data_IF_343893168023
#
_entry.id   IF_343893168023
#
_cell.length_a   1.000
_cell.length_b   1.000
_cell.length_c   1.000
_cell.angle_alpha   90.00
_cell.angle_beta   90.00
_cell.angle_gamma   90.00
#
_symmetry.space_group_name_H-M   'P 1'
#
loop_
_entity.id
_entity.type
_entity.pdbx_description
1 polymer ?
#
# COMPACT_ATOMS: atom_id res chain seq x y z
N UNK A 1 -15.94 -12.36 -9.76
CA UNK A 1 -15.70 -13.64 -10.17
C UNK A 1 -13.84 -13.63 -9.27
N UNK A 2 -13.51 -14.18 -8.24
CA UNK A 2 -11.77 -13.60 -7.82
C UNK A 2 -11.16 -14.81 -8.53
N UNK A 3 -10.01 -14.27 -9.20
CA UNK A 3 -9.75 -15.21 -9.98
C UNK A 3 -8.90 -16.27 -9.93
N UNK A 4 -8.86 -16.32 -8.45
CA UNK A 4 -8.22 -17.31 -7.43
C UNK A 4 -7.30 -18.10 -8.01
N UNK A 5 -6.98 -19.75 -8.40
CA UNK A 5 -5.90 -20.22 -8.66
C UNK A 5 -5.60 -19.37 -10.31
N UNK A 6 -6.33 -18.73 -11.16
CA UNK A 6 -5.56 -18.38 -12.25
C UNK A 6 -5.41 -17.18 -11.88
N UNK A 7 -5.24 -16.68 -10.50
CA UNK A 7 -4.30 -14.91 -10.45
C UNK A 7 -2.91 -15.42 -10.72
N UNK A 8 -2.02 -14.71 -11.88
CA UNK A 8 -0.69 -15.00 -11.99
C UNK A 8 0.14 -14.79 -10.50
N UNK A 9 -0.08 -14.36 -9.85
CA UNK A 9 0.50 -14.65 -8.26
C UNK A 9 0.57 -15.51 -7.69
N UNK A 10 -1.17 -16.45 -7.57
CA UNK A 10 -1.07 -17.52 -7.33
C UNK A 10 -0.01 -18.51 -6.85
N UNK A 11 0.18 -18.80 -7.91
CA UNK A 11 1.61 -19.94 -7.80
C UNK A 11 2.66 -19.50 -6.73
N UNK A 12 3.25 -18.06 -6.96
CA UNK A 12 3.92 -17.47 -6.14
C UNK A 12 3.53 -17.62 -4.57
N UNK A 13 2.56 -17.12 -4.57
CA UNK A 13 2.20 -16.77 -3.22
C UNK A 13 2.21 -18.66 -2.23
N UNK A 14 1.46 -19.30 -2.92
CA UNK A 14 1.76 -20.85 -2.52
C UNK A 14 2.18 -21.22 -2.47
N UNK A 15 3.43 -21.44 -3.22
CA UNK A 15 5.02 -22.12 -2.93
C UNK A 15 5.51 -20.78 -1.31
N UNK A 16 5.44 -19.84 -1.75
CA UNK A 16 5.99 -18.73 -1.04
C UNK A 16 5.69 -19.15 0.93
N UNK A 17 4.46 -19.36 0.51
CA UNK A 17 3.33 -19.42 1.76
C UNK A 17 2.57 -20.65 1.42
N UNK A 18 3.45 -22.06 2.05
CA UNK A 18 2.88 -23.02 1.73
C UNK A 18 2.03 -23.94 3.33
N UNK A 19 1.74 -22.83 4.23
CA UNK A 19 1.27 -23.36 5.37
C UNK A 19 0.01 -22.12 5.47
N UNK A 20 -0.04 -21.42 4.78
CA UNK A 20 -1.32 -20.42 4.58
C UNK A 20 -2.62 -21.02 4.43
N UNK A 21 -3.43 -20.16 4.39
CA UNK A 21 -5.26 -21.07 4.60
C UNK A 21 -5.31 -19.75 3.26
N UNK A 22 -5.58 -20.34 1.92
CA UNK A 22 -5.76 -19.69 1.18
C UNK A 22 -7.31 -19.23 1.01
N UNK A 23 -8.02 -19.83 2.00
CA UNK A 23 -9.40 -19.40 1.43
C UNK A 23 -10.15 -18.15 2.54
N UNK A 24 -8.75 -17.75 3.53
CA UNK A 24 -8.76 -16.29 4.30
C UNK A 24 -8.26 -15.51 4.19
N UNK A 25 -9.03 -14.19 3.62
CA UNK A 25 -7.98 -12.91 2.81
C UNK A 25 -7.07 -12.41 4.47
N UNK A 26 -7.35 -12.54 5.52
CA UNK A 26 -7.09 -11.93 6.90
C UNK A 26 -6.00 -13.09 7.33
N UNK A 27 -5.48 -14.31 6.46
CA UNK A 27 -4.95 -15.26 6.66
C UNK A 27 -3.51 -15.15 5.70
N UNK A 28 -3.86 -15.03 4.31
CA UNK A 28 -3.14 -14.53 3.58
C UNK A 28 -2.19 -13.19 3.75
N UNK A 29 -2.91 -12.37 4.20
CA UNK A 29 -2.32 -10.88 4.72
C UNK A 29 -1.72 -10.86 5.95
N UNK A 30 -2.02 -11.57 6.71
CA UNK A 30 -1.40 -11.92 8.10
C UNK A 30 0.25 -12.60 7.66
N UNK A 31 0.12 -14.03 6.75
CA UNK A 31 1.06 -14.71 6.80
C UNK A 31 2.62 -13.39 5.56
N UNK A 32 1.93 -13.32 4.95
CA UNK A 32 2.53 -12.03 4.00
C UNK A 32 3.32 -11.31 4.41
N UNK A 33 2.81 -10.80 5.67
CA UNK A 33 3.49 -10.01 6.37
C UNK A 33 4.46 -10.40 7.75
N UNK A 34 4.07 -11.30 8.18
CA UNK A 34 4.85 -12.22 9.20
C UNK A 34 5.87 -13.23 8.44
N UNK A 35 5.62 -13.80 7.54
CA UNK A 35 6.68 -14.47 6.79
C UNK A 35 7.85 -14.02 6.25
N UNK A 36 7.46 -12.33 6.03
CA UNK A 36 8.35 -11.60 4.70
C UNK A 36 8.78 -12.48 3.31
N UNK A 37 8.17 -13.70 3.15
CA UNK A 37 8.47 -14.39 1.91
C UNK A 37 8.54 -13.97 0.85
N UNK A 38 7.65 -12.68 0.64
CA UNK A 38 7.48 -12.15 -0.76
C UNK A 38 7.59 -10.82 -0.71
N UNK A 39 8.49 -10.33 -0.23
CA UNK A 39 9.17 -8.96 0.42
C UNK A 39 8.21 -7.78 -0.96
N UNK A 40 8.24 -8.00 -2.43
CA UNK A 40 7.38 -7.28 -3.04
C UNK A 40 5.99 -6.78 -3.30
N UNK A 41 5.65 -7.40 -2.22
CA UNK A 41 3.92 -7.44 -1.72
C UNK A 41 3.83 -6.23 -0.17
N UNK A 42 5.05 -6.48 0.56
CA UNK A 42 4.64 -5.84 1.76
C UNK A 42 6.30 -4.53 1.60
N UNK A 43 7.33 -4.78 0.93
CA UNK A 43 7.88 -3.63 1.03
C UNK A 43 8.03 -2.87 -0.07
N UNK A 44 7.30 -2.48 -0.60
CA UNK A 44 6.44 -0.98 -1.25
C UNK A 44 7.58 -0.53 -2.36
N UNK A 45 7.48 0.82 -0.91
CA UNK A 45 8.25 1.87 -0.60
C UNK A 45 9.59 1.46 -0.37
N UNK A 46 10.45 0.78 0.41
CA UNK A 46 12.03 0.03 0.87
C UNK A 46 12.37 0.03 -0.78
N UNK A 47 11.61 -0.70 -1.66
CA UNK A 47 12.19 -1.50 -2.83
C UNK A 47 12.21 -0.17 -4.36
N UNK A 48 10.81 0.92 -4.01
CA UNK A 48 10.84 1.77 -4.97
C UNK A 48 11.76 2.96 -4.38
N UNK A 49 11.85 3.36 -3.28
CA UNK A 49 12.72 4.39 -3.00
C UNK A 49 14.13 3.91 -2.37
N UNK A 50 15.07 3.07 -2.95
CA UNK A 50 16.10 2.37 -2.93
C UNK A 50 16.65 2.85 -3.81
N UNK A 51 16.33 3.24 -4.99
CA UNK A 51 16.95 3.46 -6.13
C UNK A 51 16.92 5.41 -6.33
N UNK A 52 15.98 5.72 -5.64
CA UNK A 52 15.79 7.30 -5.47
C UNK A 52 15.21 7.49 -4.04
N UNK A 53 15.85 8.82 -3.64
CA UNK A 53 14.97 8.80 -2.12
C UNK A 53 13.74 9.66 -2.27
N UNK A 54 12.72 9.70 -1.50
CA UNK A 54 11.50 10.56 -1.56
C UNK A 54 11.62 11.70 -1.50
N UNK A 55 13.06 11.84 -0.62
CA UNK A 55 13.48 13.53 -0.61
C UNK A 55 14.19 14.42 -1.74
N UNK A 56 13.73 13.33 -3.01
CA UNK A 56 14.46 13.93 -4.30
C UNK A 56 13.39 14.64 -5.28
N UNK A 57 12.22 14.00 -4.39
CA UNK A 57 11.27 14.57 -5.79
C UNK A 57 10.52 15.85 -5.34
N UNK A 58 10.48 17.07 -6.23
CA UNK A 58 9.90 18.27 -6.21
C UNK A 58 8.78 18.21 -5.80
N UNK A 59 8.00 17.45 -5.34
CA UNK A 59 6.21 17.04 -4.77
C UNK A 59 6.50 15.74 -4.27
N UNK A 60 5.51 15.23 -3.41
CA UNK A 60 5.11 13.85 -2.40
C UNK A 60 3.56 14.50 -1.77
N UNK A 61 2.54 13.56 -2.80
CA UNK A 61 0.74 13.60 -2.26
C UNK A 61 0.46 12.99 -1.35
N UNK A 62 -0.22 13.13 -0.02
CA UNK A 62 -1.04 12.14 0.37
C UNK A 62 -1.83 12.61 0.40
N UNK A 63 -2.59 11.04 0.39
CA UNK A 63 -4.35 10.82 -0.07
C UNK A 63 -4.95 11.16 1.12
N UNK A 64 -4.41 11.18 2.17
CA UNK A 64 -4.99 11.83 3.73
C UNK A 64 -5.36 13.62 3.29
N UNK A 65 -4.29 14.14 2.59
CA UNK A 65 -4.11 16.11 2.65
C UNK A 65 -4.31 15.81 0.72
N UNK A 66 -5.21 14.84 0.38
CA UNK A 66 -5.56 15.19 -1.03
C UNK A 66 -5.84 16.90 -1.75
N UNK A 67 -6.35 17.46 -1.14
CA UNK A 67 -7.15 18.97 -1.38
C UNK A 67 -5.93 19.70 -1.38
N UNK A 68 -4.89 19.36 -0.06
CA UNK A 68 -3.79 20.59 0.15
C UNK A 68 -2.77 19.98 -0.83
N UNK A 69 -2.69 18.49 -0.92
CA UNK A 69 -1.59 18.06 -1.88
C UNK A 69 -1.92 18.40 -3.25
N UNK A 70 -3.08 18.57 -3.87
CA UNK A 70 -3.23 19.19 -5.26
C UNK A 70 -3.21 20.88 -5.51
N UNK A 71 -3.54 21.52 -4.08
CA UNK A 71 -3.31 22.93 -4.51
C UNK A 71 -1.82 23.18 -4.30
N UNK A 72 -0.64 22.77 -3.49
CA UNK A 72 0.44 22.90 -3.69
C UNK A 72 1.20 22.27 -4.96
N UNK A 73 0.71 21.10 -5.62
CA UNK A 73 0.95 20.77 -7.13
C UNK A 73 0.55 21.87 -8.20
N UNK A 74 -0.36 22.42 -7.98
CA UNK A 74 -1.08 23.26 -8.74
C UNK A 74 -0.47 24.69 -8.83
N UNK A 75 0.29 25.12 -7.62
CA UNK A 75 1.19 26.36 -7.13
C UNK A 75 2.70 25.80 -8.26
N UNK A 76 3.10 24.82 -7.98
CA UNK A 76 4.74 24.44 -8.31
C UNK A 76 4.37 24.25 -9.90
N UNK A 77 3.21 23.64 -10.18
CA UNK A 77 2.90 23.89 -11.80
C UNK A 77 3.14 25.25 -12.68
N UNK A 78 2.07 26.01 -11.83
CA UNK A 78 1.67 27.13 -12.46
C UNK A 78 0.53 26.46 -13.08
N UNK A 79 -0.06 25.24 -12.69
CA UNK A 79 -1.40 24.94 -13.29
C UNK A 79 -2.56 25.09 -12.86
N UNK A 80 -3.55 25.28 -13.35
CA UNK A 80 -5.14 25.10 -12.30
C UNK A 80 -5.84 23.79 -12.72
N UNK A 81 -5.12 22.65 -11.22
CA UNK A 81 -5.65 21.32 -11.34
C UNK A 81 -7.42 21.31 -11.01
N UNK A 82 -8.17 20.84 -11.31
CA UNK A 82 -9.45 19.98 -10.91
C UNK A 82 -9.34 19.27 -10.18
N UNK A 83 -10.23 19.14 -8.74
CA UNK A 83 -10.46 18.31 -8.01
C UNK A 83 -11.32 17.18 -7.89
N UNK A 84 -10.87 15.85 -8.59
CA UNK A 84 -11.94 14.85 -8.97
C UNK A 84 -11.40 14.00 -7.53
N UNK A 85 -12.76 14.03 -6.95
CA UNK A 85 -12.66 12.46 -5.32
C UNK A 85 -13.49 11.78 -6.47
N UNK A 86 -12.60 10.67 -6.97
CA UNK A 86 -13.44 9.49 -7.49
C UNK A 86 -12.87 8.28 -6.19
N UNK A 87 -14.20 8.36 -5.08
CA UNK A 87 -13.88 7.81 -4.43
C UNK A 87 -14.14 6.04 -4.35
N UNK A 88 -13.27 5.70 -4.76
CA UNK A 88 -13.03 3.83 -5.28
C UNK A 88 -13.29 3.04 -4.18
N UNK A 89 -13.04 3.55 -3.14
CA UNK A 89 -13.01 2.58 -2.02
C UNK A 89 -15.35 2.00 -2.05
N UNK A 90 -15.60 1.02 -1.79
CA UNK A 90 -16.69 0.31 -1.69
C UNK A 90 -17.35 1.60 -0.41
N UNK A 91 -18.45 1.40 -0.75
CA UNK A 91 -19.55 3.05 0.46
C UNK A 91 -19.38 1.66 1.84
N UNK A 92 -19.23 0.53 1.74
CA UNK A 92 -19.34 -0.17 2.59
C UNK A 92 -17.96 -0.14 2.89
N UNK A 93 -17.56 0.73 4.17
CA UNK A 93 -16.22 0.78 4.92
C UNK A 93 -16.20 -0.48 5.19
N UNK A 94 -15.81 -1.41 4.77
CA UNK A 94 -14.60 -2.82 5.11
C UNK A 94 -13.28 -1.93 6.24
N UNK A 95 -13.59 -1.68 7.57
CA UNK A 95 -12.39 -1.54 8.36
C UNK A 95 -11.33 -2.43 8.60
N UNK A 96 -10.14 -2.23 8.43
CA UNK A 96 -8.96 -3.21 8.47
C UNK A 96 -9.59 -3.88 9.72
N UNK A 97 -9.29 -5.20 10.04
CA UNK A 97 -9.64 -6.33 10.84
C UNK A 97 -8.40 -5.75 11.87
N UNK A 98 -9.04 -5.81 12.92
CA UNK A 98 -8.00 -5.29 14.28
C UNK A 98 -6.69 -6.18 14.49
N UNK A 99 -6.56 -7.82 13.86
CA UNK A 99 -5.76 -8.58 13.79
C UNK A 99 -4.63 -7.85 12.74
N UNK A 100 -5.20 -7.36 11.76
CA UNK A 100 -4.20 -7.23 10.39
C UNK A 100 -3.52 -5.81 10.67
N UNK A 101 -4.35 -4.72 11.64
CA UNK A 101 -3.71 -3.45 12.08
C UNK A 101 -3.05 -3.64 13.04
N UNK A 102 -2.66 -5.31 13.98
CA UNK A 102 -1.41 -5.28 14.95
C UNK A 102 0.02 -5.49 14.09
N UNK A 103 -0.23 -5.64 12.95
CA UNK A 103 0.87 -6.08 12.10
C UNK A 103 1.35 -4.67 11.68
N UNK A 104 0.98 -3.40 11.99
CA UNK A 104 1.78 -2.05 11.23
C UNK A 104 3.25 -2.13 11.89
N UNK A 105 3.54 -2.72 13.24
CA UNK A 105 4.94 -2.62 13.82
C UNK A 105 5.81 -3.50 12.38
N UNK A 106 5.45 -4.17 12.04
CA UNK A 106 6.32 -5.74 11.18
C UNK A 106 6.47 -4.40 10.03
N UNK A 107 5.67 -3.68 9.61
CA UNK A 107 6.08 -2.81 8.49
C UNK A 107 6.54 -1.14 8.87
N UNK A 108 6.91 -0.75 10.02
CA UNK A 108 7.66 0.57 10.60
C UNK A 108 8.69 1.03 9.44
N UNK A 109 9.71 0.34 8.89
CA UNK A 109 10.57 0.58 8.25
C UNK A 109 9.68 1.15 6.86
N UNK A 110 8.63 1.02 6.73
CA UNK A 110 7.88 1.02 5.14
C UNK A 110 6.95 2.27 5.68
N UNK A 111 6.72 2.85 7.05
CA UNK A 111 6.00 3.87 7.46
C UNK A 111 7.02 5.04 7.51
N UNK A 112 8.28 4.06 8.05
CA UNK A 112 9.10 5.72 8.29
C UNK A 112 9.76 5.88 7.14
N UNK A 113 9.90 5.40 5.61
CA UNK A 113 10.23 6.03 4.63
C UNK A 113 8.60 7.32 3.84
N UNK A 114 7.52 6.74 4.48
CA UNK A 114 6.61 7.63 4.05
C UNK A 114 5.88 8.90 5.46
N UNK A 115 6.97 8.60 6.37
CA UNK A 115 5.83 9.27 7.73
C UNK A 115 5.69 10.73 8.02
N UNK A 116 6.58 11.42 6.65
CA UNK A 116 6.55 13.37 7.23
C UNK A 116 5.26 13.37 6.00
N UNK A 117 5.19 12.35 5.13
CA UNK A 117 3.99 12.33 4.13
C UNK A 117 2.63 11.85 4.14
N UNK A 118 2.53 11.08 5.07
CA UNK A 118 1.21 10.59 5.73
C UNK A 118 -0.13 11.73 5.73
#
# INVERSE_FOLDING_TARGET
MSLGVRHPQYNLLKSALPKTNFDSQTSIVHDLVTEDAVKVFTHAYSNFFRAVPVTDFAFVGSKHQYEKALRNLSELMNLKLEIKQVNRRNAYGHTIPTSIRRLESYLWQEYEIVGDYL
#
